data_IF_125304866269
#
_entry.id   IF_125304866269
#
_cell.length_a   1.000
_cell.length_b   1.000
_cell.length_c   1.000
_cell.angle_alpha   90.00
_cell.angle_beta   90.00
_cell.angle_gamma   90.00
#
_symmetry.space_group_name_H-M   'P 1'
#
loop_
_entity.id
_entity.type
_entity.pdbx_description
1 polymer ?
#
# COMPACT_ATOMS: atom_id res chain seq x y z
N UNK A 1 7.50 25.04 -10.17
CA UNK A 1 7.74 23.50 -9.42
C UNK A 1 6.68 22.47 -10.16
N UNK A 2 7.34 21.59 -10.85
CA UNK A 2 6.39 20.53 -11.32
C UNK A 2 5.68 19.48 -10.05
N UNK A 3 4.62 19.05 -9.95
CA UNK A 3 4.55 18.25 -8.77
C UNK A 3 5.02 16.93 -8.95
N UNK A 4 6.56 16.62 -8.14
CA UNK A 4 6.86 15.19 -8.40
C UNK A 4 5.29 14.36 -8.01
N UNK A 5 5.62 13.07 -8.84
CA UNK A 5 4.78 11.99 -8.79
C UNK A 5 4.45 11.50 -7.00
N UNK A 6 3.17 11.64 -6.36
CA UNK A 6 2.94 11.47 -5.46
C UNK A 6 2.96 9.92 -5.01
N UNK A 7 4.09 9.41 -4.89
CA UNK A 7 4.23 8.05 -4.68
C UNK A 7 3.47 8.09 -2.48
N UNK A 8 2.91 7.29 -2.58
CA UNK A 8 2.25 6.86 -1.20
C UNK A 8 2.79 6.10 -0.25
N UNK A 9 2.46 5.89 0.73
CA UNK A 9 3.36 4.90 1.69
C UNK A 9 3.69 3.97 1.13
N UNK A 10 4.95 3.00 1.29
CA UNK A 10 5.38 1.73 0.54
C UNK A 10 4.55 1.01 1.25
N UNK A 11 4.71 -0.55 0.58
CA UNK A 11 3.66 -1.52 0.79
C UNK A 11 3.95 -2.46 2.27
N UNK A 12 5.20 -1.80 2.54
CA UNK A 12 4.92 -2.23 4.26
C UNK A 12 4.69 -1.45 5.14
N UNK A 13 4.50 -0.29 4.55
CA UNK A 13 3.98 0.34 5.66
C UNK A 13 2.23 0.17 5.71
N UNK A 14 2.00 0.14 4.60
CA UNK A 14 0.60 -0.33 4.53
C UNK A 14 -0.23 -1.62 5.60
N UNK A 15 0.87 -2.59 4.96
CA UNK A 15 0.82 -4.08 5.81
C UNK A 15 1.00 -3.71 7.81
N UNK A 16 1.83 -2.54 7.85
CA UNK A 16 1.98 -2.45 9.63
C UNK A 16 0.53 -1.55 10.05
N UNK A 17 0.35 -0.75 8.99
CA UNK A 17 -1.44 -0.65 8.97
C UNK A 17 -2.48 -0.98 9.38
N UNK A 18 -2.42 -1.81 8.27
CA UNK A 18 -3.81 -3.23 8.30
C UNK A 18 -3.94 -3.36 9.59
N UNK A 19 -2.30 -4.72 9.66
CA UNK A 19 -1.63 -5.23 10.86
C UNK A 19 -2.16 -4.72 12.16
N UNK A 20 -2.19 -3.26 12.11
CA UNK A 20 -2.52 -3.14 13.51
C UNK A 20 -3.64 -2.46 13.86
N UNK A 21 -4.75 -2.67 12.63
CA UNK A 21 -6.14 -2.55 12.92
C UNK A 21 -6.77 -4.03 13.22
N UNK A 22 -6.09 -5.13 12.48
CA UNK A 22 -6.22 -6.95 12.79
C UNK A 22 -6.19 -7.08 14.60
N UNK A 23 -4.92 -6.18 15.16
CA UNK A 23 -4.50 -6.59 15.95
C UNK A 23 -5.73 -5.75 17.17
N UNK A 24 -6.55 -4.89 16.39
CA UNK A 24 -7.20 -4.13 17.25
C UNK A 24 -8.67 -3.95 16.66
N UNK A 25 -9.04 -5.40 16.54
CA UNK A 25 -10.27 -5.04 15.91
C UNK A 25 -11.74 -5.03 16.20
N UNK A 26 -11.42 -5.02 18.20
CA UNK A 26 -12.23 -4.83 19.09
C UNK A 26 -12.65 -2.89 18.94
N UNK A 27 -11.93 -2.58 18.01
CA UNK A 27 -12.42 -1.01 17.93
C UNK A 27 -13.04 -0.62 16.82
N UNK A 28 -13.61 -1.80 16.00
CA UNK A 28 -14.46 -1.74 15.09
C UNK A 28 -15.68 -2.19 15.08
N UNK A 29 -17.11 -1.65 14.79
CA UNK A 29 -17.81 -2.01 14.65
C UNK A 29 -18.28 -3.43 14.59
N UNK A 30 -18.88 -4.43 15.33
CA UNK A 30 -19.16 -5.94 15.64
C UNK A 30 -19.26 -6.92 14.15
N UNK A 31 -19.91 -6.18 13.22
CA UNK A 31 -19.67 -6.58 11.61
C UNK A 31 -18.41 -6.85 11.29
N UNK A 32 -18.01 -5.69 11.42
CA UNK A 32 -16.56 -5.64 10.40
C UNK A 32 -15.69 -6.72 11.30
N UNK A 33 -15.60 -6.50 12.54
CA UNK A 33 -14.65 -7.41 13.62
C UNK A 33 -14.46 -8.98 13.04
N UNK A 34 -16.13 -9.60 12.90
CA UNK A 34 -16.36 -10.77 12.38
C UNK A 34 -16.02 -11.10 11.25
N UNK A 35 -16.32 -9.86 10.05
CA UNK A 35 -15.48 -10.13 8.39
C UNK A 35 -14.06 -10.28 8.45
N UNK A 36 -13.56 -9.32 9.28
CA UNK A 36 -11.98 -8.88 9.14
C UNK A 36 -11.13 -10.32 9.88
N UNK A 37 -11.76 -10.40 11.06
CA UNK A 37 -10.87 -11.78 11.57
C UNK A 37 -10.80 -13.25 10.77
N UNK A 38 -12.05 -13.41 10.38
CA UNK A 38 -12.32 -14.45 9.49
C UNK A 38 -11.29 -14.12 8.04
N UNK A 39 -11.81 -12.96 7.33
CA UNK A 39 -11.33 -12.93 5.91
C UNK A 39 -9.84 -11.94 5.89
N UNK A 40 -9.05 -11.95 7.50
CA UNK A 40 -7.76 -11.43 7.52
C UNK A 40 -6.73 -11.10 6.20
N UNK A 41 -6.63 -12.23 5.73
CA UNK A 41 -5.73 -12.08 4.64
C UNK A 41 -6.28 -11.28 3.43
N UNK A 42 -7.92 -11.29 3.00
CA UNK A 42 -7.93 -10.20 1.62
C UNK A 42 -8.01 -9.14 2.23
N UNK A 43 -7.93 -8.79 3.48
CA UNK A 43 -8.27 -7.47 4.10
C UNK A 43 -7.00 -6.92 3.56
N UNK A 44 -5.65 -7.30 4.10
CA UNK A 44 -4.70 -7.11 4.17
C UNK A 44 -4.06 -7.06 2.35
N UNK A 45 -4.57 -7.75 1.67
CA UNK A 45 -4.34 -7.88 0.46
C UNK A 45 -4.77 -6.78 0.07
N UNK A 46 -5.84 -6.22 0.35
CA UNK A 46 -6.98 -5.12 0.02
C UNK A 46 -5.90 -3.55 0.22
N UNK A 47 -5.35 -3.90 1.33
CA UNK A 47 -4.40 -2.47 2.14
C UNK A 47 -2.99 -2.39 1.10
N UNK A 48 -2.69 -3.13 0.37
CA UNK A 48 -1.52 -3.44 -1.12
C UNK A 48 -1.83 -3.00 -2.20
N UNK A 49 -3.65 -3.59 -2.34
CA UNK A 49 -4.32 -3.63 -3.46
C UNK A 49 -4.10 -2.79 -4.92
N UNK A 50 -3.96 -1.09 -3.99
CA UNK A 50 -3.21 0.06 -4.89
C UNK A 50 -2.64 -0.11 -5.74
N UNK A 51 -1.53 -0.07 -4.43
CA UNK A 51 -0.25 -0.19 -5.50
C UNK A 51 0.35 -1.35 -6.03
N UNK A 52 -0.53 -2.23 -6.28
CA UNK A 52 -0.36 -3.43 -7.06
C UNK A 52 -1.09 -3.46 -8.52
N UNK A 53 -2.06 -2.43 -8.53
CA UNK A 53 -2.56 -1.62 -9.77
C UNK A 53 -1.56 -0.46 -10.26
N UNK A 54 -0.78 0.46 -9.56
CA UNK A 54 -0.10 0.99 -9.84
C UNK A 54 1.10 0.90 -10.51
N UNK A 55 1.44 -0.27 -10.14
CA UNK A 55 2.84 -1.09 -10.49
C UNK A 55 3.23 -0.74 -11.91
N UNK A 56 2.07 -0.61 -12.67
CA UNK A 56 2.72 -0.56 -14.50
C UNK A 56 2.34 1.07 -14.93
N UNK A 57 1.77 1.79 -14.20
CA UNK A 57 1.34 3.31 -14.50
C UNK A 57 2.37 4.00 -14.86
N UNK A 58 2.37 3.89 -16.50
CA UNK A 58 3.31 4.51 -17.22
C UNK A 58 2.97 5.63 -18.10
N UNK A 59 1.15 6.27 -17.45
CA UNK A 59 0.02 7.16 -17.39
C UNK A 59 0.02 7.47 -16.33
N UNK A 60 0.47 9.05 -16.09
CA UNK A 60 -0.31 10.03 -14.77
C UNK A 60 -1.50 9.72 -14.32
N UNK A 61 -2.70 9.35 -15.50
CA UNK A 61 -4.10 9.39 -14.56
C UNK A 61 -4.29 8.65 -14.00
N UNK A 62 -3.81 7.06 -14.53
CA UNK A 62 -4.20 6.16 -14.03
C UNK A 62 -3.75 5.78 -12.64
N UNK A 63 -2.44 6.15 -12.33
CA UNK A 63 -1.73 6.21 -10.76
C UNK A 63 -2.66 6.84 -10.07
N UNK A 64 -3.27 8.29 -10.42
CA UNK A 64 -4.02 8.81 -9.79
C UNK A 64 -5.57 8.42 -9.40
N UNK A 65 -5.94 7.68 -10.32
CA UNK A 65 -7.29 7.12 -10.39
C UNK A 65 -7.21 6.02 -9.55
N UNK A 66 -6.22 4.82 -9.17
CA UNK A 66 -6.82 3.50 -8.51
C UNK A 66 -6.59 4.46 -6.96
N UNK A 67 -5.92 5.57 -6.93
CA UNK A 67 -6.13 6.40 -5.52
C UNK A 67 -6.54 7.31 -4.85
N UNK A 68 -8.39 7.15 -5.63
CA UNK A 68 -9.40 7.94 -5.60
C UNK A 68 -10.51 7.31 -4.81
N UNK A 69 -10.95 7.94 -3.62
CA UNK A 69 -12.34 7.33 -3.02
C UNK A 69 -13.15 7.27 -3.50
N UNK A 70 -14.03 7.29 -4.68
CA UNK A 70 -14.84 6.90 -5.48
C UNK A 70 -14.73 5.47 -6.09
N UNK A 71 -13.35 5.31 -6.29
CA UNK A 71 -12.89 3.77 -6.17
C UNK A 71 -12.96 2.78 -5.16
N UNK A 72 -12.57 2.98 -4.29
CA UNK A 72 -13.17 2.59 -2.99
C UNK A 72 -14.22 2.42 -2.69
N UNK A 73 -15.16 3.13 -2.79
CA UNK A 73 -16.44 3.44 -2.44
C UNK A 73 -17.22 2.56 -3.74
N UNK A 74 -16.92 2.11 -4.58
CA UNK A 74 -17.54 1.46 -5.50
C UNK A 74 -16.93 0.04 -5.64
N UNK A 75 -15.74 0.10 -4.78
CA UNK A 75 -15.21 -1.72 -4.88
C UNK A 75 -15.95 -2.31 -3.40
N UNK A 76 -16.41 -1.24 -2.27
CA UNK A 76 -17.39 -1.57 -1.08
C UNK A 76 -18.76 -1.70 -1.60
N UNK A 77 -19.18 -1.14 -2.68
CA UNK A 77 -20.80 -1.40 -3.00
C UNK A 77 -20.56 -2.46 -4.52
N UNK A 78 -19.81 -2.98 -4.83
CA UNK A 78 -19.60 -3.81 -5.85
C UNK A 78 -19.29 -5.16 -5.03
N UNK A 79 -18.87 -5.07 -4.03
CA UNK A 79 -18.45 -6.44 -3.18
C UNK A 79 -19.47 -7.53 -2.85
N UNK A 80 -19.44 -8.47 -3.69
CA UNK A 80 -20.72 -9.68 -3.44
C UNK A 80 -20.43 -10.83 -2.19
N UNK A 81 -19.20 -10.94 -2.34
CA UNK A 81 -18.71 -11.76 -0.89
C UNK A 81 -18.08 -11.06 0.22
N UNK A 82 -18.20 -11.99 1.41
CA UNK A 82 -17.65 -11.45 2.67
C UNK A 82 -16.09 -10.93 2.03
N UNK A 83 -15.20 -12.43 2.07
CA UNK A 83 -14.15 -12.08 0.92
C UNK A 83 -13.68 -11.01 0.62
N UNK A 84 -14.24 -10.66 -0.34
CA UNK A 84 -14.13 -9.17 -1.46
C UNK A 84 -14.54 -8.08 -0.62
N UNK A 85 -15.97 -8.04 0.49
CA UNK A 85 -16.34 -6.74 1.55
C UNK A 85 -15.05 -6.73 1.96
N UNK A 86 -13.97 -7.65 2.72
CA UNK A 86 -13.02 -7.64 3.57
C UNK A 86 -11.52 -6.80 2.91
N UNK A 87 -11.27 -7.35 1.38
CA UNK A 87 -10.58 -6.97 0.37
C UNK A 87 -11.01 -5.10 0.40
N UNK A 88 -12.04 -4.91 -0.42
CA UNK A 88 -12.68 -3.30 0.03
C UNK A 88 -12.43 -2.58 0.92
N UNK A 89 -12.33 -2.76 2.29
CA UNK A 89 -12.44 -2.28 3.68
C UNK A 89 -10.54 -1.95 3.65
N UNK A 90 -9.94 -3.15 3.04
CA UNK A 90 -8.47 -2.98 3.47
C UNK A 90 -8.20 -1.91 1.96
N UNK A 91 -8.85 -1.72 1.18
CA UNK A 91 -8.96 -0.80 0.25
C UNK A 91 -8.75 0.45 0.68
N UNK A 92 -10.05 0.53 1.36
CA UNK A 92 -10.40 2.16 2.45
C UNK A 92 -9.59 2.52 3.62
N UNK A 93 -8.80 1.30 3.56
CA UNK A 93 -7.75 1.52 4.78
C UNK A 93 -6.18 2.16 4.33
N UNK A 94 -6.21 1.56 2.70
CA UNK A 94 -5.03 2.53 2.01
C UNK A 94 -4.90 3.63 1.95
N UNK A 95 -6.18 3.98 1.59
CA UNK A 95 -6.32 5.79 1.18
C UNK A 95 -6.45 6.27 2.33
N UNK A 96 -7.12 5.65 3.50
CA UNK A 96 -6.93 6.30 5.04
C UNK A 96 -5.47 6.57 5.19
N UNK A 97 -4.46 5.51 4.78
CA UNK A 97 -3.18 5.80 5.12
C UNK A 97 -2.37 6.95 4.98
N UNK A 98 -2.58 6.81 3.30
CA UNK A 98 -2.25 8.01 2.48
C UNK A 98 -2.67 9.70 2.94
N UNK A 99 -3.63 9.66 3.37
CA UNK A 99 -4.05 11.10 3.89
C UNK A 99 -3.10 11.77 5.40
N UNK A 100 -2.68 9.85 5.63
CA UNK A 100 -2.62 9.99 6.88
C UNK A 100 -0.36 10.68 6.62
N UNK A 101 0.07 9.78 5.55
CA UNK A 101 1.60 10.22 4.57
C UNK A 101 1.29 11.82 4.38
N UNK A 102 0.81 12.17 3.46
CA UNK A 102 0.23 12.94 2.54
C UNK A 102 0.49 14.54 3.25
N UNK A 103 -0.65 14.62 4.00
CA UNK A 103 -1.20 15.71 4.72
C UNK A 103 -0.21 16.20 6.66
N UNK A 104 0.42 15.07 6.67
CA UNK A 104 0.98 15.05 8.38
C UNK A 104 2.87 14.75 7.73
N UNK A 105 2.67 13.18 7.49
CA UNK A 105 4.38 12.52 7.41
C UNK A 105 5.40 13.43 6.54
N UNK A 106 4.76 12.98 5.20
CA UNK A 106 6.06 13.55 4.27
C UNK A 106 6.18 15.34 4.15
N UNK A 107 5.20 15.95 4.44
CA UNK A 107 5.08 17.44 4.88
C UNK A 107 6.41 17.96 5.60
N UNK A 108 6.56 17.04 6.83
CA UNK A 108 6.87 17.10 8.05
C UNK A 108 8.17 17.07 7.38
N UNK A 109 8.82 15.81 6.79
CA UNK A 109 9.89 15.45 6.42
C UNK A 109 10.83 16.44 5.69
N UNK A 110 9.97 16.70 4.67
CA UNK A 110 10.11 17.70 3.67
C UNK A 110 10.90 19.20 4.12
N UNK A 111 9.99 19.43 5.19
CA UNK A 111 10.06 20.88 5.54
C UNK A 111 11.63 20.85 7.00
N UNK A 112 11.86 19.41 7.08
CA UNK A 112 13.06 19.27 7.91
C UNK A 112 14.13 18.83 7.19
N UNK A 113 13.68 18.60 5.25
CA UNK A 113 15.11 18.73 4.73
C UNK A 113 15.04 19.17 3.58
N UNK A 114 14.59 20.62 3.55
CA UNK A 114 14.16 21.37 2.29
C UNK A 114 15.39 21.85 2.02
N UNK A 115 16.86 21.64 2.38
CA UNK A 115 18.16 22.17 1.46
C UNK A 115 18.51 20.79 0.80
N UNK A 116 18.32 19.70 0.96
CA UNK A 116 18.38 18.44 0.53
C UNK A 116 17.41 18.40 -0.88
N UNK A 117 18.15 18.44 -1.76
CA UNK A 117 17.37 17.70 -3.38
C UNK A 117 17.34 16.58 -3.68
N UNK A 118 17.67 15.70 -2.62
CA UNK A 118 17.62 14.33 -3.21
C UNK A 118 16.73 13.47 -1.96
N UNK A 119 16.11 14.11 -1.07
CA UNK A 119 15.28 13.70 -0.09
C UNK A 119 13.68 14.21 -0.59
N UNK A 120 13.25 14.09 -1.45
CA UNK A 120 11.92 13.70 -2.02
C UNK A 120 10.88 13.04 -1.24
N UNK A 121 9.70 13.06 -2.09
CA UNK A 121 8.68 12.16 -1.70
C UNK A 121 8.59 10.49 -1.04
N UNK A 122 9.24 10.03 -2.41
CA UNK A 122 9.61 8.79 -2.64
C UNK A 122 10.74 8.07 -1.63
N UNK A 123 11.50 9.42 -1.11
CA UNK A 123 12.67 9.24 -0.63
C UNK A 123 12.52 8.52 1.03
N UNK A 124 11.56 9.45 1.04
CA UNK A 124 10.92 9.76 2.77
C UNK A 124 9.83 8.02 3.12
N UNK A 125 8.82 8.15 2.06
CA UNK A 125 8.35 6.46 2.31
C UNK A 125 8.93 5.66 1.99
N UNK A 126 10.31 5.60 1.18
CA UNK A 126 10.53 4.18 1.11
C UNK A 126 11.62 4.36 2.52
N UNK A 127 11.77 5.20 3.14
CA UNK A 127 12.71 5.37 4.45
C UNK A 127 12.11 4.66 5.89
N UNK A 128 10.75 5.03 5.38
CA UNK A 128 9.71 4.94 6.47
C UNK A 128 9.39 2.93 5.95
N UNK A 129 9.40 2.57 5.51
CA UNK A 129 8.92 1.21 4.86
C UNK A 129 10.06 0.44 5.15
N UNK A 130 11.78 0.81 4.94
CA UNK A 130 12.61 0.04 5.49
C UNK A 130 12.77 0.12 7.11
N UNK A 131 12.73 1.08 7.89
CA UNK A 131 12.07 1.13 9.22
C UNK A 131 11.55 0.11 10.06
N UNK A 132 10.65 -0.62 9.11
CA UNK A 132 9.61 -1.34 9.69
C UNK A 132 10.31 -2.84 10.05
N UNK A 133 10.03 -3.31 11.23
CA UNK A 133 10.47 -4.69 11.76
C UNK A 133 10.09 -5.54 10.74
N UNK A 134 11.23 -6.59 10.58
CA UNK A 134 11.49 -7.93 9.45
C UNK A 134 9.91 -8.62 9.36
N UNK A 135 9.00 -8.49 10.63
CA UNK A 135 8.11 -8.97 10.58
C UNK A 135 6.75 -8.98 9.50
N UNK A 136 6.81 -7.55 9.42
CA UNK A 136 6.06 -6.87 8.29
C UNK A 136 6.38 -7.00 6.68
N UNK A 137 7.67 -7.64 6.93
CA UNK A 137 7.88 -7.87 5.41
C UNK A 137 8.09 -8.72 5.27
N UNK A 138 7.92 -9.78 6.75
CA UNK A 138 7.68 -11.18 6.00
C UNK A 138 6.12 -11.34 5.69
N UNK A 139 5.29 -10.78 6.43
CA UNK A 139 3.75 -10.46 6.14
C UNK A 139 3.14 -9.90 4.70
N UNK A 140 4.47 -9.39 3.96
CA UNK A 140 3.76 -8.66 3.21
C UNK A 140 4.11 -9.92 2.00
N UNK A 141 5.04 -10.63 2.14
CA UNK A 141 5.03 -11.75 0.94
C UNK A 141 4.06 -13.18 1.21
N UNK A 142 3.90 -13.38 2.43
CA UNK A 142 2.51 -14.16 2.66
C UNK A 142 1.34 -13.61 1.98
N UNK A 143 1.30 -12.81 2.14
CA UNK A 143 0.27 -11.73 1.46
C UNK A 143 0.64 -12.21 -0.10
N UNK A 144 1.25 -11.66 -0.56
CA UNK A 144 1.58 -12.16 -2.12
C UNK A 144 1.56 -13.07 -2.65
N UNK A 145 2.17 -14.35 -1.98
CA UNK A 145 1.59 -15.60 -2.53
C UNK A 145 0.31 -16.03 -2.19
N UNK A 146 -0.36 -15.70 -1.82
CA UNK A 146 -2.29 -15.43 -1.45
C UNK A 146 -2.38 -15.80 -2.69
N UNK A 147 -3.90 -16.60 -2.89
CA UNK A 147 -4.59 -16.59 -3.88
C UNK A 147 -5.47 -15.72 -3.63
N UNK A 148 -6.43 -15.01 -4.66
CA UNK A 148 -7.04 -13.63 -4.13
C UNK A 148 -7.63 -13.37 -5.31
N UNK A 149 -7.70 -13.99 -6.50
CA UNK A 149 -8.99 -14.30 -7.44
C UNK A 149 -10.03 -13.54 -7.82
N UNK A 150 -10.50 -14.40 -6.73
CA UNK A 150 -11.76 -13.22 -6.36
C UNK A 150 -11.73 -11.92 -6.35
N UNK A 151 -10.45 -10.98 -5.72
CA UNK A 151 -10.86 -9.97 -5.47
C UNK A 151 -10.03 -9.21 -6.28
N UNK A 152 -9.46 -9.89 -6.97
CA UNK A 152 -8.60 -9.37 -8.60
C UNK A 152 -9.83 -9.16 -9.49
N UNK A 153 -10.96 -10.06 -9.92
CA UNK A 153 -11.91 -10.08 -10.72
C UNK A 153 -12.60 -8.42 -10.35
N UNK A 154 -12.48 -8.46 -8.77
CA UNK A 154 -13.53 -7.62 -8.04
C UNK A 154 -12.82 -6.44 -8.90
N UNK A 155 -11.47 -6.47 -8.50
CA UNK A 155 -10.71 -4.79 -9.21
C UNK A 155 -11.21 -4.49 -10.71
N UNK A 156 -10.92 -5.87 -11.49
CA UNK A 156 -11.06 -5.58 -12.84
C UNK A 156 -12.43 -5.36 -13.27
N UNK A 157 -13.35 -5.36 -12.60
CA UNK A 157 -14.77 -4.88 -13.21
C UNK A 157 -15.08 -3.51 -12.36
N UNK A 158 -14.49 -3.34 -11.75
CA UNK A 158 -14.46 -2.12 -11.38
C UNK A 158 -13.66 -0.85 -11.45
N UNK A 159 -12.49 -0.76 -12.05
CA UNK A 159 -11.36 -0.19 -12.65
C UNK A 159 -11.48 -0.66 -13.92
N UNK A 160 -12.09 -0.87 -14.96
CA UNK A 160 -12.65 -1.32 -16.61
C UNK A 160 -12.31 -0.31 -17.32
N UNK A 161 -11.79 0.68 -17.14
CA UNK A 161 -11.18 1.31 -18.45
C UNK A 161 -9.56 1.79 -18.39
N UNK A 162 -9.06 1.11 -17.98
CA UNK A 162 -7.72 1.33 -17.76
C UNK A 162 -6.59 -0.09 -18.45
N UNK A 163 -7.12 -0.52 -19.71
CA UNK A 163 -5.91 -1.12 -20.66
C UNK A 163 -4.88 -1.91 -20.43
N UNK A 164 -4.77 -2.33 -19.30
CA UNK A 164 -4.42 -3.17 -18.75
C UNK A 164 -4.48 -4.58 -17.73
N UNK A 165 -5.10 -5.85 -17.47
CA UNK A 165 -5.34 -6.41 -16.66
C UNK A 165 -4.75 -6.59 -15.29
N UNK A 166 -5.79 -6.42 -14.42
CA UNK A 166 -4.93 -6.71 -12.87
C UNK A 166 -4.04 -7.45 -12.75
N UNK A 167 -3.97 -8.96 -13.55
CA UNK A 167 -3.52 -10.18 -13.79
C UNK A 167 -1.78 -9.44 -13.83
N UNK A 168 -1.78 -8.90 -14.77
CA UNK A 168 -0.82 -7.93 -15.44
C UNK A 168 0.26 -6.78 -15.04
N UNK A 169 -0.59 -6.32 -14.16
CA UNK A 169 0.49 -5.33 -12.93
C UNK A 169 0.40 -5.96 -11.53
N UNK A 170 0.13 -7.04 -11.40
CA UNK A 170 0.29 -8.15 -9.86
C UNK A 170 1.36 -8.68 -10.58
N UNK A 171 1.61 -9.12 -11.65
CA UNK A 171 2.94 -9.43 -11.98
C UNK A 171 4.10 -8.97 -11.83
N UNK A 172 3.64 -7.61 -12.78
CA UNK A 172 5.12 -6.54 -12.11
C UNK A 172 4.90 -6.44 -10.61
N UNK A 173 4.17 -5.94 -9.91
CA UNK A 173 4.08 -5.76 -8.97
C UNK A 173 5.04 -7.02 -7.84
N UNK A 174 4.38 -8.16 -8.09
CA UNK A 174 5.17 -8.96 -7.55
C UNK A 174 6.47 -9.86 -8.06
N UNK A 175 7.26 -8.86 -9.10
CA UNK A 175 8.47 -8.84 -9.72
C UNK A 175 8.99 -8.16 -9.11
N UNK A 176 8.69 -6.78 -8.62
CA UNK A 176 9.59 -6.34 -8.31
C UNK A 176 9.52 -6.56 -6.90
N UNK A 177 8.50 -6.79 -6.21
CA UNK A 177 8.37 -7.28 -4.51
C UNK A 177 9.45 -8.96 -4.17
N UNK A 178 9.40 -9.49 -5.42
CA UNK A 178 10.42 -10.72 -5.55
C UNK A 178 11.58 -11.02 -4.16
N UNK A 179 11.40 -11.96 -3.47
CA UNK A 179 12.00 -12.17 -2.09
C UNK A 179 13.60 -11.85 -2.57
N UNK A 180 14.19 -11.91 -3.57
CA UNK A 180 15.86 -11.62 -3.60
C UNK A 180 15.70 -9.46 -3.84
N UNK A 181 14.69 -9.56 -4.52
CA UNK A 181 14.63 -7.96 -5.07
C UNK A 181 14.14 -7.26 -3.86
N UNK A 182 13.17 -7.48 -2.50
CA UNK A 182 13.18 -6.80 -1.71
C UNK A 182 13.93 -7.41 -0.66
N UNK A 183 15.00 -8.53 -0.65
CA UNK A 183 15.96 -8.16 0.10
C UNK A 183 17.18 -7.18 -0.10
N UNK A 184 16.74 -7.24 -1.53
CA UNK A 184 18.26 -6.10 -2.29
C UNK A 184 17.69 -4.82 -1.70
N UNK A 185 16.05 -4.23 -2.04
CA UNK A 185 15.62 -3.16 -1.46
C UNK A 185 15.92 -2.87 -0.01
N UNK A 186 14.98 -4.02 0.84
CA UNK A 186 15.56 -3.80 2.31
C UNK A 186 17.19 -3.71 2.45
N UNK A 187 18.03 -4.16 1.93
CA UNK A 187 19.46 -3.66 2.17
C UNK A 187 20.48 -2.46 1.70
N UNK A 188 19.31 -2.17 0.42
CA UNK A 188 19.95 -0.67 0.25
C UNK A 188 19.16 0.46 0.55
N UNK A 189 17.82 0.37 1.29
CA UNK A 189 17.35 1.56 1.59
C UNK A 189 18.10 1.78 3.75
N UNK A 190 18.46 0.49 4.30
CA UNK A 190 19.28 0.29 5.24
C UNK A 190 20.34 0.81 4.96
N UNK A 191 21.12 0.76 4.34
CA UNK A 191 22.32 1.89 3.78
C UNK A 191 21.79 2.63 3.81
N UNK A 192 21.42 3.50 3.05
CA UNK A 192 20.46 4.75 3.07
C UNK A 192 20.19 5.56 4.30
N UNK A 193 19.34 4.62 5.26
CA UNK A 193 19.25 5.32 6.55
C UNK A 193 20.09 5.10 7.26
N UNK A 194 21.51 4.35 6.87
CA UNK A 194 22.78 4.73 8.25
C UNK A 194 23.42 5.92 7.53
N UNK A 195 23.23 6.27 6.22
CA UNK A 195 24.13 7.50 5.45
C UNK A 195 23.31 8.86 5.97
N UNK A 196 22.47 8.68 6.57
CA UNK A 196 21.47 10.01 6.21
C UNK A 196 21.51 10.87 7.70
N UNK A 197 21.38 11.99 7.34
CA UNK A 197 21.83 12.66 8.67
C UNK A 197 20.68 13.37 9.55
N UNK A 198 19.28 12.85 8.40
CA UNK A 198 18.32 13.14 9.26
C UNK A 198 17.60 11.86 9.88
N UNK A 199 17.49 11.92 11.61
CA UNK A 199 17.00 10.60 12.31
C UNK A 199 15.19 10.65 12.05
N UNK A 200 15.41 9.02 11.77
CA UNK A 200 13.85 8.54 11.97
C UNK A 200 13.73 8.02 13.44
N UNK A 201 12.99 8.09 14.15
CA UNK A 201 12.64 7.12 15.09
C UNK A 201 11.65 6.54 14.83
N UNK A 202 11.50 5.34 15.58
CA UNK A 202 9.97 4.46 15.20
C UNK A 202 9.27 5.31 16.63
#
# INVERSE_FOLDING_TARGET
MLPEAAWAWGPITHIVHGSTILANLTSLPPALQALLEVHADRYLYGCIGADIIQAKSYTRDLAQHCHRWPVAWKLVSSARTDPQRAFAWGYMTHLGADIVSHNHFVPSQLLRSFDSRAAGHAYWEARADALQRRRYWNRVREVLEGDYRDCDRLVERVVENTLFSFKTNKRIFDSLMALSKLKRWQTFIGTLNRRSRYTLTR
#
